data_IF_897235818090
#
_entry.id   IF_897235818090
#
_cell.length_a   1.000
_cell.length_b   1.000
_cell.length_c   1.000
_cell.angle_alpha   90.00
_cell.angle_beta   90.00
_cell.angle_gamma   90.00
#
_symmetry.space_group_name_H-M   'P 1'
#
loop_
_entity.id
_entity.type
_entity.pdbx_description
1 polymer ?
#
# COMPACT_ATOMS: atom_id res chain seq x y z
N UNK A 1 2.92 0.57 -23.18
CA UNK A 1 2.15 1.35 -22.22
C UNK A 1 3.39 2.64 -21.72
N UNK A 2 3.48 4.12 -22.19
CA UNK A 2 4.22 4.76 -21.70
C UNK A 2 3.43 5.07 -19.81
N UNK A 3 4.46 5.27 -19.16
CA UNK A 3 4.23 5.59 -17.82
C UNK A 3 4.11 7.20 -18.00
N UNK A 4 2.92 7.50 -17.00
CA UNK A 4 2.87 9.02 -16.63
C UNK A 4 3.20 9.56 -15.37
N UNK A 5 3.74 11.09 -15.59
CA UNK A 5 4.14 11.27 -14.24
C UNK A 5 3.07 11.54 -13.47
N UNK A 6 3.11 10.84 -11.93
CA UNK A 6 2.01 11.32 -11.00
C UNK A 6 1.62 12.55 -10.74
N UNK A 7 2.41 14.03 -10.74
CA UNK A 7 2.72 14.76 -10.57
C UNK A 7 1.85 15.92 -11.71
N UNK A 8 2.66 15.88 -13.06
CA UNK A 8 2.49 16.60 -13.82
C UNK A 8 1.82 16.23 -15.21
N UNK A 9 1.46 14.92 -15.71
CA UNK A 9 1.00 13.76 -16.66
C UNK A 9 1.79 13.53 -17.61
N UNK A 10 2.96 14.30 -17.62
CA UNK A 10 4.04 14.11 -18.74
C UNK A 10 4.30 12.62 -18.43
N UNK A 11 5.45 12.66 -19.98
CA UNK A 11 5.53 11.19 -20.19
C UNK A 11 7.12 10.60 -19.08
N UNK A 12 6.99 9.44 -18.51
CA UNK A 12 7.60 8.99 -17.19
C UNK A 12 8.99 8.09 -18.51
N UNK A 13 9.89 8.74 -18.13
CA UNK A 13 11.03 7.83 -19.40
C UNK A 13 12.08 7.47 -18.72
N UNK A 14 12.33 7.69 -17.71
CA UNK A 14 13.31 6.98 -16.42
C UNK A 14 12.84 6.76 -14.94
N UNK A 15 12.09 7.02 -14.67
CA UNK A 15 11.64 6.77 -13.17
C UNK A 15 10.16 6.22 -12.86
N UNK A 16 9.69 5.19 -13.13
CA UNK A 16 8.47 4.67 -13.02
C UNK A 16 7.16 5.84 -12.65
N UNK A 17 6.79 6.48 -11.76
CA UNK A 17 5.76 7.52 -11.63
C UNK A 17 6.62 9.14 -11.67
N UNK A 18 7.17 9.26 -12.14
CA UNK A 18 8.07 10.67 -12.06
C UNK A 18 8.93 11.20 -12.79
N UNK A 19 8.37 11.75 -13.73
CA UNK A 19 9.63 12.49 -15.14
C UNK A 19 11.19 12.99 -14.15
N UNK A 20 12.04 13.17 -14.84
CA UNK A 20 13.61 14.09 -13.96
C UNK A 20 13.14 15.20 -13.74
N UNK A 21 12.59 15.55 -13.80
CA UNK A 21 12.02 16.93 -13.22
C UNK A 21 11.86 17.20 -11.38
N UNK A 22 10.45 16.01 -11.61
CA UNK A 22 9.91 15.71 -10.51
C UNK A 22 10.22 14.20 -9.93
N UNK A 23 11.02 13.44 -10.19
CA UNK A 23 12.35 12.94 -9.56
C UNK A 23 13.15 13.71 -8.34
N UNK A 24 12.42 13.69 -7.09
CA UNK A 24 12.94 14.38 -5.87
C UNK A 24 11.69 14.33 -4.44
N UNK A 25 12.43 14.51 -3.53
CA UNK A 25 11.84 14.41 -2.24
C UNK A 25 10.49 15.34 -2.93
N UNK A 26 9.37 14.98 -2.45
CA UNK A 26 8.36 15.56 -2.13
C UNK A 26 7.77 17.08 -1.22
N UNK A 27 9.22 16.50 -0.07
CA UNK A 27 8.48 17.16 1.45
C UNK A 27 10.46 18.74 0.83
N UNK A 28 11.48 18.28 0.97
CA UNK A 28 12.31 19.08 0.78
C UNK A 28 13.30 18.98 -0.61
N UNK A 29 12.52 18.92 -1.52
CA UNK A 29 13.52 18.81 -3.18
C UNK A 29 14.57 18.25 -3.20
N UNK A 30 15.38 17.42 -2.41
CA UNK A 30 16.68 16.69 -2.75
C UNK A 30 16.26 15.71 -3.51
N UNK A 31 17.18 14.91 -4.61
CA UNK A 31 17.17 14.19 -5.18
C UNK A 31 18.09 13.04 -4.48
N UNK A 32 18.46 12.71 -3.27
CA UNK A 32 19.44 11.62 -2.53
C UNK A 32 18.79 10.72 -2.21
N UNK A 33 18.84 9.69 -2.06
CA UNK A 33 18.16 8.90 -1.05
C UNK A 33 16.92 8.52 -0.70
N UNK A 34 16.46 8.58 -2.36
CA UNK A 34 14.81 8.59 -2.31
C UNK A 34 14.34 7.28 -2.25
N UNK A 35 12.87 7.11 -1.47
CA UNK A 35 12.26 6.00 -1.65
C UNK A 35 10.55 6.14 -1.68
N UNK A 36 9.98 5.17 -2.26
CA UNK A 36 8.46 5.10 -2.25
C UNK A 36 7.38 4.03 -1.03
N UNK A 37 8.84 4.23 -0.28
CA UNK A 37 7.74 3.68 1.26
C UNK A 37 6.90 4.48 1.86
N UNK A 38 6.32 5.54 1.44
CA UNK A 38 5.15 5.87 2.04
C UNK A 38 4.38 6.59 0.57
N UNK A 39 3.25 7.14 0.70
CA UNK A 39 2.24 7.56 -0.38
C UNK A 39 3.08 9.02 -0.91
N UNK A 40 4.36 8.50 -1.59
CA UNK A 40 4.83 9.81 -2.08
C UNK A 40 6.42 9.70 -2.39
N UNK A 41 7.27 10.15 -3.10
CA UNK A 41 8.59 10.27 -2.97
C UNK A 41 9.11 10.73 -2.09
N UNK A 42 9.91 10.28 -1.19
CA UNK A 42 10.63 11.33 0.09
C UNK A 42 12.36 10.55 0.06
N UNK A 43 12.87 11.85 0.60
CA UNK A 43 14.36 11.08 0.71
C UNK A 43 14.13 10.36 2.55
N UNK A 44 15.17 9.50 2.82
CA UNK A 44 15.03 8.65 3.31
C UNK A 44 14.64 9.13 5.16
N UNK A 45 15.39 11.03 5.15
CA UNK A 45 15.13 11.58 6.77
C UNK A 45 13.73 12.31 6.27
N UNK A 46 13.14 12.66 5.39
CA UNK A 46 12.24 13.13 5.17
C UNK A 46 10.96 11.99 5.49
N UNK A 47 10.83 10.53 5.06
CA UNK A 47 10.35 9.54 5.55
C UNK A 47 10.33 9.05 6.74
N UNK A 48 11.52 9.24 7.77
CA UNK A 48 11.39 8.71 8.94
C UNK A 48 10.73 9.56 9.75
N UNK A 49 10.64 11.30 9.30
CA UNK A 49 10.34 12.03 10.03
C UNK A 49 8.68 12.10 9.99
N UNK A 50 8.08 11.67 8.93
CA UNK A 50 6.71 11.24 8.39
C UNK A 50 6.15 9.95 9.02
N UNK A 51 6.95 8.89 8.89
CA UNK A 51 6.25 8.10 10.04
C UNK A 51 6.47 7.94 11.06
N UNK A 52 7.74 8.69 11.98
CA UNK A 52 7.26 9.03 13.23
C UNK A 52 6.06 10.07 13.46
N UNK A 53 5.89 10.82 12.81
CA UNK A 53 4.31 11.19 13.22
C UNK A 53 3.26 10.66 13.15
N UNK A 54 3.66 9.73 12.40
CA UNK A 54 2.04 8.91 12.07
C UNK A 54 1.93 7.89 13.25
N UNK A 55 3.48 7.30 13.62
CA UNK A 55 3.35 6.54 14.67
C UNK A 55 2.76 7.42 16.11
N UNK A 56 2.61 8.30 16.19
CA UNK A 56 3.00 9.44 17.38
C UNK A 56 1.33 9.59 17.07
N UNK A 57 0.23 9.46 15.95
CA UNK A 57 -0.86 10.51 15.85
C UNK A 57 -1.75 9.02 15.60
N UNK A 58 -1.30 7.68 15.49
CA UNK A 58 -2.40 6.83 14.82
C UNK A 58 -2.54 6.26 16.09
N UNK A 59 -4.12 5.68 16.21
CA UNK A 59 -4.76 5.45 17.55
C UNK A 59 -4.93 3.96 17.78
N UNK A 60 -4.59 2.91 16.78
CA UNK A 60 -4.51 1.25 16.74
C UNK A 60 -5.47 0.87 16.27
N UNK A 61 -6.65 1.36 15.96
CA UNK A 61 -8.63 0.52 16.12
C UNK A 61 -7.94 -0.02 14.14
N UNK A 62 -7.27 -1.45 14.61
CA UNK A 62 -7.39 -1.54 12.78
C UNK A 62 -7.47 -3.30 12.92
N UNK A 63 -8.85 -3.76 14.31
CA UNK A 63 -9.65 -5.06 13.88
C UNK A 63 -10.14 -5.21 13.22
N UNK A 64 -10.21 -6.37 12.45
CA UNK A 64 -11.56 -7.09 11.07
C UNK A 64 -11.06 -6.09 10.17
N UNK A 65 -10.22 -5.91 9.44
CA UNK A 65 -9.67 -4.92 8.11
C UNK A 65 -9.91 -5.73 6.93
N UNK A 66 -10.03 -5.09 6.06
CA UNK A 66 -10.00 -5.68 4.87
C UNK A 66 -8.64 -6.17 4.46
N UNK A 67 -7.62 -5.25 4.33
CA UNK A 67 -6.24 -5.61 4.16
C UNK A 67 -5.42 -5.35 5.52
N UNK A 68 -4.52 -5.98 5.83
CA UNK A 68 -3.12 -6.18 6.49
C UNK A 68 -2.95 -4.34 6.70
N UNK A 69 -3.38 -4.09 7.90
CA UNK A 69 -2.62 -2.25 8.72
C UNK A 69 -1.91 -2.28 9.54
N UNK A 70 -0.76 -1.68 9.24
CA UNK A 70 0.33 -1.59 10.58
C UNK A 70 -0.23 -1.32 11.78
N UNK A 71 -0.07 -1.66 12.12
CA UNK A 71 -0.81 -1.18 13.90
C UNK A 71 -0.01 -0.30 14.80
N UNK A 72 1.43 0.42 14.57
CA UNK A 72 2.04 1.48 14.63
C UNK A 72 1.63 2.28 13.88
N UNK A 73 1.86 2.63 12.56
CA UNK A 73 1.41 4.01 11.74
C UNK A 73 0.43 3.93 11.05
N UNK A 74 -0.34 2.79 10.57
CA UNK A 74 -1.99 3.06 10.04
C UNK A 74 -1.09 2.67 8.40
N UNK A 75 0.07 2.56 8.13
CA UNK A 75 0.10 1.77 6.65
C UNK A 75 -0.21 0.71 5.98
N UNK A 76 -1.31 0.64 5.27
CA UNK A 76 -1.87 -0.30 4.17
C UNK A 76 -1.46 -1.23 3.53
N UNK A 77 -1.20 -2.43 4.06
CA UNK A 77 -0.59 -3.43 2.69
C UNK A 77 -1.88 -3.84 1.99
N UNK A 78 -1.65 -3.61 0.83
CA UNK A 78 -2.70 -3.36 -0.39
C UNK A 78 -2.75 -4.48 -1.47
N UNK A 79 -1.48 -5.81 -1.12
CA UNK A 79 -1.92 -7.36 -1.45
C UNK A 79 -1.52 -8.43 -0.46
N UNK A 80 -2.35 -7.90 1.06
CA UNK A 80 -2.34 -9.20 1.81
C UNK A 80 -3.23 -10.28 1.86
N UNK A 81 -3.85 -10.12 0.87
CA UNK A 81 -4.51 -11.68 0.36
C UNK A 81 -3.55 -12.63 0.40
N UNK A 82 -2.43 -12.54 0.11
CA UNK A 82 -1.30 -13.37 -0.71
C UNK A 82 -0.35 -14.09 0.71
N UNK A 83 -0.77 -13.25 1.61
CA UNK A 83 0.12 -13.18 2.87
C UNK A 83 -0.44 -14.69 3.71
N UNK A 84 0.31 -15.27 4.28
CA UNK A 84 0.20 -16.34 5.23
C UNK A 84 -1.17 -15.29 6.73
N UNK A 85 -2.06 -16.98 6.98
CA UNK A 85 -2.97 -16.37 7.97
C UNK A 85 -2.80 -15.95 9.59
N UNK A 86 -1.13 -16.62 9.66
CA UNK A 86 -0.53 -16.00 11.06
C UNK A 86 0.57 -15.79 10.67
N UNK A 87 1.71 -14.40 10.79
CA UNK A 87 2.92 -14.04 10.71
C UNK A 87 2.83 -12.88 11.75
N UNK A 88 4.57 -12.79 11.44
CA UNK A 88 5.31 -11.86 12.15
C UNK A 88 5.52 -10.79 11.05
N UNK A 89 5.29 -9.55 10.75
CA UNK A 89 5.75 -8.47 9.79
C UNK A 89 6.65 -7.07 10.18
N UNK A 90 7.23 -6.64 9.49
CA UNK A 90 8.30 -5.29 9.49
C UNK A 90 7.75 -4.80 8.61
N UNK A 91 7.05 -3.66 9.14
CA UNK A 91 6.28 -2.66 8.78
C UNK A 91 8.03 -1.31 7.87
N UNK A 92 7.72 -1.88 6.41
CA UNK A 92 8.42 -1.23 5.85
C UNK A 92 8.40 1.15 5.57
N UNK A 93 7.16 1.48 6.37
CA UNK A 93 7.08 2.77 6.33
C UNK A 93 7.80 3.20 8.15
N UNK A 94 7.18 2.44 8.82
CA UNK A 94 7.49 3.14 10.02
C UNK A 94 8.43 1.99 10.86
N UNK A 95 9.00 1.12 10.42
CA UNK A 95 10.60 0.10 10.79
C UNK A 95 10.02 -0.70 12.14
N UNK A 96 8.76 -0.67 12.25
CA UNK A 96 8.39 -1.20 13.82
C UNK A 96 7.69 -2.64 13.01
N UNK A 97 7.81 -4.38 13.98
CA UNK A 97 7.60 -5.22 13.49
C UNK A 97 6.34 -5.51 14.51
N UNK A 98 5.64 -6.31 13.76
CA UNK A 98 3.88 -6.18 14.30
C UNK A 98 3.45 -7.95 13.88
N UNK A 99 2.63 -8.84 14.55
CA UNK A 99 2.01 -9.92 14.45
C UNK A 99 0.37 -9.70 13.34
N UNK A 100 -0.12 -10.55 12.53
CA UNK A 100 -1.19 -10.15 12.38
C UNK A 100 -1.89 -11.94 12.25
N UNK A 101 -3.16 -11.52 12.29
CA UNK A 101 -3.83 -13.22 12.36
C UNK A 101 -5.03 -12.68 11.21
N UNK A 102 -5.69 -13.83 10.17
CA UNK A 102 -6.62 -13.58 9.19
C UNK A 102 -7.39 -14.34 9.79
N UNK A 103 -8.62 -13.93 9.68
CA UNK A 103 -9.81 -15.01 9.82
C UNK A 103 -10.48 -14.62 8.92
N UNK A 104 -10.84 -15.76 8.02
CA UNK A 104 -11.40 -15.99 6.34
C UNK A 104 -12.72 -16.77 6.42
N UNK A 105 -13.70 -16.58 6.23
CA UNK A 105 -14.94 -16.75 6.46
C UNK A 105 -15.24 -16.84 4.77
N UNK A 106 -15.71 -17.97 3.87
CA UNK A 106 -16.10 -17.93 3.11
C UNK A 106 -17.66 -19.33 2.71
N UNK A 107 -18.51 -18.66 2.44
CA UNK A 107 -19.84 -19.29 2.16
C UNK A 107 -20.02 -19.55 0.63
N UNK A 108 -20.55 -20.64 0.47
CA UNK A 108 -21.48 -20.77 -1.23
C UNK A 108 -22.77 -21.57 -1.29
N UNK A 109 -23.19 -20.60 -2.53
CA UNK A 109 -24.72 -21.38 -2.88
C UNK A 109 -24.68 -21.61 -4.08
N UNK A 110 -25.07 -22.69 -4.89
CA UNK A 110 -25.08 -23.32 -6.07
C UNK A 110 -26.55 -23.42 -6.47
N UNK A 111 -26.74 -23.19 -7.69
CA UNK A 111 -28.23 -23.23 -7.99
C UNK A 111 -27.69 -24.33 -9.54
N UNK A 112 -28.73 -24.66 -10.24
CA UNK A 112 -28.86 -25.44 -11.29
C UNK A 112 -29.48 -24.64 -12.07
N UNK A 113 -28.45 -24.81 -13.44
CA UNK A 113 -28.88 -23.96 -14.94
C UNK A 113 -29.86 -25.00 -15.67
N UNK A 114 -30.96 -24.73 -15.11
CA UNK A 114 -31.94 -24.88 -16.75
C UNK A 114 -32.16 -24.86 -18.02
N UNK A 115 -31.64 -25.38 -18.85
CA UNK A 115 -31.27 -25.29 -20.28
C UNK A 115 -32.41 -25.06 -21.13
N UNK A 116 -33.74 -25.39 -20.64
CA UNK A 116 -35.00 -25.74 -21.39
C UNK A 116 -36.02 -24.48 -21.53
N UNK A 117 -34.96 -23.09 -20.83
CA UNK A 117 -36.16 -21.73 -21.38
C UNK A 117 -35.46 -20.87 -22.54
N UNK A 118 -34.43 -21.88 -23.16
CA UNK A 118 -33.22 -20.64 -24.16
C UNK A 118 -33.59 -21.62 -25.55
N UNK A 119 -34.51 -22.25 -25.69
CA UNK A 119 -34.33 -22.74 -27.52
C UNK A 119 -36.16 -22.59 -27.75
N UNK A 120 -36.47 -20.91 -27.91
CA UNK A 120 -37.52 -21.44 -29.02
C UNK A 120 -36.98 -21.67 -30.60
#
# INVERSE_FOLDING_TARGET
MKLKCSICGEDSRSHLFRCEDHYRCDVCGTKKNLCYRNKGLTCDACHAEIARKQVEAFDGDINYTSEIICPWCGDERSDSWEDSDEDTHYCENCENEYSHTRNVEVTYCTSKIDKTIMAG
#
